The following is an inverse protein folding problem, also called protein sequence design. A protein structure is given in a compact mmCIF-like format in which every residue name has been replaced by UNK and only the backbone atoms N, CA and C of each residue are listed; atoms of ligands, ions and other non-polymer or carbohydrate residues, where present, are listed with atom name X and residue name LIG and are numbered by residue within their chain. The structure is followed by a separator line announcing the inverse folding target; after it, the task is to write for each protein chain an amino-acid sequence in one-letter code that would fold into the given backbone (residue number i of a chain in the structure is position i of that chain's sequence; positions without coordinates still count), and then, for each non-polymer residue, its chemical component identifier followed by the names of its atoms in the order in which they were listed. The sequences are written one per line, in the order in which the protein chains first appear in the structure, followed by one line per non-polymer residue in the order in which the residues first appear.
data_IF_382900622712
#
_entry.id   IF_382900622712
#
_cell.length_a   1.000
_cell.length_b   1.000
_cell.length_c   1.000
_cell.angle_alpha   90.00
_cell.angle_beta   90.00
_cell.angle_gamma   90.00
#
_symmetry.space_group_name_H-M   'P 1'
#
loop_
_entity.id
_entity.type
_entity.pdbx_description
1 polymer ?
#
# COMPACT_ATOMS: atom_id res chain seq x y z
N UNK A 1 -1.29 9.61 26.60
CA UNK A 1 -0.77 9.59 25.06
C UNK A 1 -1.95 8.19 24.21
N UNK A 2 -2.05 8.65 23.14
CA UNK A 2 -3.26 7.87 22.55
C UNK A 2 -2.62 7.06 21.21
N UNK A 3 -2.45 5.73 21.25
CA UNK A 3 -2.05 5.24 20.76
C UNK A 3 -2.46 4.72 19.15
N UNK A 4 -1.56 4.39 18.15
CA UNK A 4 -1.90 4.65 16.97
C UNK A 4 -1.44 3.25 16.10
N UNK A 5 -2.49 2.30 15.88
CA UNK A 5 -2.23 1.19 14.46
C UNK A 5 -2.44 1.55 13.03
N UNK A 6 -1.04 1.16 12.62
CA UNK A 6 -0.73 1.24 11.33
C UNK A 6 -0.67 0.29 10.60
N UNK A 7 -2.13 -0.16 9.79
CA UNK A 7 -1.99 -1.61 9.14
C UNK A 7 -2.37 -1.18 7.44
N UNK A 8 -0.85 -2.16 6.95
CA UNK A 8 -0.14 -1.69 5.96
C UNK A 8 -0.52 -2.80 4.69
N UNK A 9 -1.66 -2.15 3.95
CA UNK A 9 -1.51 -2.62 2.32
C UNK A 9 -2.45 -4.36 2.65
N UNK A 10 -3.08 -4.43 3.35
CA UNK A 10 -4.10 -5.96 3.44
C UNK A 10 -5.04 -6.09 2.38
N UNK A 11 -4.66 -5.70 1.41
CA UNK A 11 -5.40 -5.86 0.17
C UNK A 11 -5.03 -7.58 -0.90
N UNK A 12 -6.16 -7.52 -1.91
CA UNK A 12 -6.48 -9.22 -2.51
C UNK A 12 -4.78 -9.48 -3.31
N UNK A 13 -4.23 -8.43 -3.93
CA UNK A 13 -3.36 -8.38 -4.70
C UNK A 13 -2.04 -9.12 -4.04
N UNK A 14 -1.81 -9.25 -2.16
CA UNK A 14 -0.67 -9.03 -1.60
C UNK A 14 -0.93 -10.41 -0.73
N UNK A 15 -2.27 -10.84 -0.82
CA UNK A 15 -2.53 -12.34 -0.39
C UNK A 15 -2.67 -13.50 -0.91
N UNK A 16 -2.71 -14.77 -0.89
CA UNK A 16 -2.68 -15.95 -2.00
C UNK A 16 -3.71 -15.49 -2.98
N UNK A 17 -3.61 -16.06 -4.29
CA UNK A 17 -3.80 -15.96 -5.52
C UNK A 17 -4.07 -14.26 -6.11
N UNK A 18 -3.63 -13.37 -4.83
CA UNK A 18 -3.47 -11.90 -5.76
C UNK A 18 -2.19 -11.69 -7.09
N UNK A 19 -2.52 -10.80 -7.16
CA UNK A 19 -1.10 -10.32 -8.80
C UNK A 19 0.33 -10.45 -7.95
N UNK A 20 0.36 -9.92 -6.74
CA UNK A 20 1.52 -9.92 -6.14
C UNK A 20 1.63 -10.81 -4.68
N UNK A 21 1.11 -11.67 -5.14
CA UNK A 21 1.02 -12.72 -3.26
C UNK A 21 1.98 -13.02 -2.57
N UNK A 22 1.77 -12.78 -1.35
CA UNK A 22 2.80 -13.08 -0.49
C UNK A 22 2.18 -14.22 0.24
N UNK A 23 3.40 -15.06 0.49
CA UNK A 23 2.85 -16.52 0.86
C UNK A 23 2.35 -16.71 2.47
N UNK A 24 1.37 -17.07 2.45
CA UNK A 24 0.16 -16.90 4.06
C UNK A 24 0.27 -15.16 4.53
N UNK A 25 -0.40 -14.29 3.31
CA UNK A 25 -0.43 -13.06 3.62
C UNK A 25 -1.61 -12.53 4.28
N UNK A 26 -2.49 -13.59 4.40
CA UNK A 26 -4.02 -13.63 4.38
C UNK A 26 -4.17 -14.52 6.31
N UNK A 27 -2.89 -14.86 6.48
CA UNK A 27 -3.18 -15.50 7.66
C UNK A 27 -3.11 -14.42 8.70
N UNK A 28 -2.60 -13.48 8.94
CA UNK A 28 -2.30 -12.08 9.35
C UNK A 28 -3.72 -11.63 9.63
N UNK A 29 -4.78 -11.35 8.87
CA UNK A 29 -5.72 -10.67 8.72
C UNK A 29 -6.98 -11.11 10.34
N UNK A 30 -7.11 -11.90 10.81
CA UNK A 30 -7.42 -12.31 11.86
C UNK A 30 -6.61 -12.04 13.03
N UNK A 31 -5.59 -11.96 13.48
CA UNK A 31 -4.91 -11.07 14.55
C UNK A 31 -4.72 -9.46 14.43
N UNK A 32 -5.08 -9.05 12.87
CA UNK A 32 -4.78 -7.65 12.99
C UNK A 32 -6.12 -7.32 13.35
N UNK A 33 -7.40 -7.83 12.93
CA UNK A 33 -8.43 -7.23 13.15
C UNK A 33 -8.69 -7.45 14.82
N UNK A 34 -8.00 -8.57 15.79
CA UNK A 34 -8.03 -8.76 17.07
C UNK A 34 -7.15 -7.22 17.55
N UNK A 35 -6.19 -6.98 16.74
CA UNK A 35 -5.25 -5.76 17.04
C UNK A 35 -5.88 -4.63 16.60
N UNK A 36 -6.59 -3.98 16.19
CA UNK A 36 -7.09 -3.11 15.72
C UNK A 36 -8.20 -2.30 16.97
N UNK A 37 -8.82 -3.57 18.53
CA UNK A 37 -10.05 -3.28 18.96
C UNK A 37 -9.34 -2.78 20.12
N UNK A 38 -7.91 -2.89 20.35
CA UNK A 38 -6.57 -2.18 21.49
C UNK A 38 -6.26 -0.99 20.90
N UNK A 39 -6.83 -0.21 20.13
CA UNK A 39 -5.56 0.75 19.52
C UNK A 39 -7.03 2.32 19.86
N UNK A 40 -6.51 3.37 19.65
CA UNK A 40 -7.27 4.35 19.84
C UNK A 40 -7.43 5.17 18.26
N UNK A 41 -6.19 5.47 17.70
CA UNK A 41 -6.49 5.52 16.49
C UNK A 41 -5.99 3.80 15.32
N UNK A 42 -6.91 3.80 14.69
CA UNK A 42 -6.38 2.29 13.12
C UNK A 42 -6.57 3.59 12.21
N UNK A 43 -5.27 3.35 11.23
CA UNK A 43 -5.45 3.61 10.12
C UNK A 43 -5.00 2.87 8.83
N UNK A 44 -5.77 2.52 7.96
CA UNK A 44 -4.88 1.62 7.23
C UNK A 44 -4.71 2.32 5.92
N UNK A 45 -3.86 1.88 5.07
CA UNK A 45 -2.89 2.07 3.80
C UNK A 45 -3.36 1.27 2.77
N UNK A 46 -3.43 2.03 1.63
CA UNK A 46 -4.28 0.93 0.54
C UNK A 46 -3.11 1.21 -1.22
N UNK A 47 -2.21 0.72 -1.28
CA UNK A 47 -1.78 0.73 -2.37
C UNK A 47 -2.62 0.56 -3.34
N UNK A 48 -2.49 2.03 -4.36
CA UNK A 48 -3.36 2.54 -5.38
C UNK A 48 -3.02 3.22 -6.35
N UNK A 49 -2.43 2.31 -6.90
CA UNK A 49 -1.78 2.72 -8.60
C UNK A 49 -2.42 3.01 -9.85
N UNK A 50 -2.52 3.83 -10.56
CA UNK A 50 -3.02 3.47 -11.96
C UNK A 50 -2.64 2.91 -12.98
N UNK A 51 -3.92 2.55 -14.06
CA UNK A 51 -2.53 2.06 -14.68
C UNK A 51 -1.34 2.45 -15.68
N UNK A 52 -0.64 1.69 -15.92
CA UNK A 52 1.06 2.08 -16.36
C UNK A 52 1.46 2.71 -15.12
N UNK A 53 1.08 2.69 -14.40
CA UNK A 53 2.04 3.35 -13.05
C UNK A 53 3.37 2.84 -13.39
N UNK A 54 4.61 3.36 -13.02
CA UNK A 54 5.79 3.34 -13.59
C UNK A 54 6.78 2.00 -12.76
N UNK A 55 6.36 1.95 -11.69
CA UNK A 55 6.24 0.60 -10.75
C UNK A 55 6.47 -0.97 -11.19
N UNK A 56 5.37 -0.53 -12.50
CA UNK A 56 4.87 -1.99 -12.80
C UNK A 56 6.33 -2.19 -14.29
N UNK A 57 6.43 -3.36 -14.20
CA UNK A 57 6.78 -3.96 -15.34
C UNK A 57 6.41 -3.83 -16.94
N UNK A 58 5.28 -3.80 -17.03
CA UNK A 58 4.55 -3.70 -17.99
C UNK A 58 4.12 -2.54 -18.74
N UNK A 59 5.30 -0.94 -18.27
CA UNK A 59 5.37 -0.01 -18.34
C UNK A 59 6.77 0.67 -18.96
N UNK A 60 6.81 -0.74 -18.55
CA UNK A 60 8.75 -0.67 -19.59
C UNK A 60 8.93 -1.73 -21.04
N UNK A 61 10.01 -1.23 -21.77
CA UNK A 61 9.89 -2.17 -23.08
C UNK A 61 11.07 -3.11 -22.45
N UNK A 62 10.92 -4.22 -22.96
CA UNK A 62 11.71 -5.68 -22.76
C UNK A 62 12.34 -5.54 -20.94
N UNK A 63 11.40 -5.20 -20.14
CA UNK A 63 11.74 -5.66 -18.71
C UNK A 63 10.48 -6.76 -18.40
N UNK A 64 10.90 -7.03 -16.96
CA UNK A 64 9.74 -8.11 -16.36
C UNK A 64 10.04 -7.81 -15.05
N UNK A 65 8.86 -8.20 -13.91
CA UNK A 65 8.80 -8.47 -12.96
C UNK A 65 9.72 -8.37 -12.34
N UNK A 66 10.17 -7.83 -11.33
CA UNK A 66 11.44 -7.83 -10.40
C UNK A 66 12.98 -7.62 -10.90
N UNK A 67 12.88 -7.01 -12.10
CA UNK A 67 13.97 -6.38 -12.71
C UNK A 67 14.01 -4.73 -11.98
N UNK A 68 15.31 -4.33 -12.01
CA UNK A 68 15.36 -3.08 -11.73
C UNK A 68 15.77 -1.95 -12.25
N UNK A 69 15.39 -1.07 -12.73
CA UNK A 69 15.83 0.61 -13.36
C UNK A 69 15.97 1.20 -12.39
N UNK A 70 16.80 2.11 -12.77
CA UNK A 70 17.04 3.70 -12.70
C UNK A 70 15.89 4.56 -12.95
N UNK A 71 15.99 5.18 -11.88
CA UNK A 71 14.39 6.52 -11.88
C UNK A 71 14.70 7.67 -11.82
N UNK A 72 14.44 8.80 -11.71
CA UNK A 72 14.95 10.12 -11.35
C UNK A 72 14.84 10.05 -9.74
N UNK A 73 14.14 9.53 -8.85
CA UNK A 73 14.53 9.29 -7.54
C UNK A 73 15.25 8.23 -6.92
N UNK A 74 15.82 7.10 -7.64
CA UNK A 74 16.95 5.79 -7.82
C UNK A 74 16.62 4.77 -8.26
N UNK A 75 17.07 4.19 -7.52
CA UNK A 75 16.67 2.47 -8.18
C UNK A 75 15.37 2.53 -7.59
N UNK A 76 14.34 1.51 -9.06
CA UNK A 76 12.92 0.99 -8.95
C UNK A 76 13.04 -0.58 -8.93
N UNK A 77 12.65 -1.49 -8.36
CA UNK A 77 12.28 -2.63 -8.35
C UNK A 77 10.64 -2.49 -9.19
N UNK A 78 10.00 -3.25 -10.54
CA UNK A 78 9.47 -3.92 -11.06
C UNK A 78 8.88 -4.97 -10.87
N UNK A 79 6.82 -4.38 -10.57
CA UNK A 79 6.63 -5.53 -10.21
C UNK A 79 5.64 -6.21 -11.03
N UNK A 80 5.23 -6.68 -11.00
CA UNK A 80 3.34 -7.07 -11.66
C UNK A 80 2.74 -6.61 -11.50
N UNK A 81 1.66 -5.83 -12.35
CA UNK A 81 0.71 -5.28 -12.15
C UNK A 81 0.10 -6.11 -11.01
N UNK A 82 -0.26 -4.33 -9.94
CA UNK A 82 -0.92 -4.58 -8.78
C UNK A 82 -1.82 -3.44 -8.17
N UNK A 83 -2.41 -3.65 -7.52
CA UNK A 83 -3.49 -2.92 -6.51
C UNK A 83 -3.90 -1.67 -7.50
N UNK A 84 -4.26 -1.65 -8.97
CA UNK A 84 -4.73 -1.41 -9.95
C UNK A 84 -5.74 -0.26 -9.22
N UNK A 85 -6.06 0.76 -9.37
CA UNK A 85 -7.10 1.69 -9.18
C UNK A 85 -8.80 1.23 -9.12
N UNK A 86 -9.81 1.05 -8.62
CA UNK A 86 -11.08 0.36 -9.04
C UNK A 86 -10.96 -1.13 -8.74
N UNK A 87 -9.48 -1.92 -8.85
CA UNK A 87 -9.39 -3.22 -9.72
C UNK A 87 -10.15 -4.24 -8.36
N UNK A 88 -10.52 -5.62 -8.43
CA UNK A 88 -10.34 -6.30 -7.36
C UNK A 88 -9.27 -6.29 -6.28
N UNK A 89 -8.04 -6.83 -6.98
CA UNK A 89 -6.93 -6.60 -6.26
C UNK A 89 -6.60 -5.97 -5.56
N UNK A 90 -7.06 -4.01 -6.05
CA UNK A 90 -6.31 -3.31 -5.28
C UNK A 90 -7.56 -3.39 -4.28
N UNK A 91 -8.95 -3.96 -3.92
CA UNK A 91 -9.41 -3.58 -2.89
C UNK A 91 -9.01 -4.63 -1.20
N UNK A 92 -9.22 -4.32 -0.19
CA UNK A 92 -8.81 -5.05 0.99
C UNK A 92 -9.35 -6.75 0.60
N UNK A 93 -8.51 -7.19 1.83
CA UNK A 93 -8.93 -8.79 2.00
C UNK A 93 -10.24 -8.85 2.09
N UNK A 94 -11.25 -9.89 2.17
CA UNK A 94 -12.62 -9.70 2.34
C UNK A 94 -12.98 -9.89 3.84
N UNK A 95 -11.66 -10.65 4.32
CA UNK A 95 -11.62 -10.76 6.26
C UNK A 95 -11.44 -9.17 6.98
N UNK A 96 -10.96 -8.47 6.56
CA UNK A 96 -10.28 -8.01 6.77
C UNK A 96 -11.48 -6.63 7.32
N UNK A 97 -11.78 -6.39 8.78
CA UNK A 97 -12.62 -5.52 9.29
C UNK A 97 -12.28 -3.88 8.87
N UNK A 98 -11.87 -3.72 7.73
CA UNK A 98 -11.67 -2.27 7.26
C UNK A 98 -12.75 -1.06 7.41
N UNK A 99 -13.58 -1.11 8.44
CA UNK A 99 -14.52 0.01 8.74
C UNK A 99 -14.31 0.47 9.76
N UNK A 100 -13.49 -0.36 11.08
CA UNK A 100 -12.65 -0.06 11.54
C UNK A 100 -11.93 1.05 11.23
N UNK A 101 -11.32 1.16 10.64
CA UNK A 101 -10.20 2.39 10.24
C UNK A 101 -10.92 4.00 10.45
N UNK A 102 -10.25 4.52 11.34
CA UNK A 102 -10.69 6.23 11.44
C UNK A 102 -10.10 6.41 10.18
N UNK A 103 -8.95 6.17 9.09
CA UNK A 103 -8.55 6.96 7.77
C UNK A 103 -7.96 5.81 7.08
N UNK A 104 -8.30 6.07 5.91
CA UNK A 104 -7.61 4.99 5.27
C UNK A 104 -6.55 6.38 3.55
N UNK A 105 -5.42 5.47 3.96
CA UNK A 105 -4.29 6.69 3.34
C UNK A 105 -3.98 6.09 1.96
N UNK A 106 -4.06 6.20 0.81
CA UNK A 106 -3.88 5.89 -0.25
C UNK A 106 -2.66 5.50 -0.99
N UNK A 107 -1.97 5.25 -1.35
CA UNK A 107 -0.51 5.28 -1.38
C UNK A 107 0.11 4.89 -3.33
N UNK A 108 0.95 5.66 -3.65
CA UNK A 108 1.18 5.25 -4.61
C UNK A 108 0.54 5.53 -6.06
N UNK A 109 -0.35 6.65 -5.99
CA UNK A 109 -1.28 7.13 -6.73
C UNK A 109 -0.78 7.99 -8.08
N UNK A 110 0.82 8.31 -8.27
CA UNK A 110 1.14 9.39 -8.69
C UNK A 110 2.00 8.40 -9.84
N UNK A 111 1.35 8.88 -11.06
CA UNK A 111 1.98 7.33 -12.04
C UNK A 111 3.28 7.57 -12.18
N UNK A 112 4.62 8.37 -12.13
CA UNK A 112 5.75 8.30 -12.44
C UNK A 112 6.34 8.28 -10.81
N UNK A 113 6.15 8.45 -10.09
CA UNK A 113 6.46 8.23 -8.46
C UNK A 113 6.33 6.61 -7.73
N UNK A 114 6.52 5.43 -7.04
CA UNK A 114 6.38 5.11 -6.41
C UNK A 114 6.11 5.34 -4.71
N UNK A 115 5.53 4.45 -3.94
CA UNK A 115 5.12 4.89 -2.57
C UNK A 115 5.26 3.69 -1.75
N UNK A 116 6.12 2.86 -1.17
CA UNK A 116 6.19 2.10 -0.04
C UNK A 116 5.62 2.36 1.27
N UNK A 117 5.90 3.61 1.61
CA UNK A 117 5.88 4.18 2.02
C UNK A 117 4.44 5.09 2.58
N UNK A 118 3.84 4.83 3.81
CA UNK A 118 2.75 5.66 3.96
C UNK A 118 3.14 6.94 4.30
N UNK A 119 4.11 7.39 4.68
CA UNK A 119 4.52 8.46 5.21
C UNK A 119 4.95 9.65 4.05
N UNK A 120 5.49 9.52 2.97
CA UNK A 120 6.47 9.95 1.84
C UNK A 120 6.53 9.03 0.91
N UNK A 121 6.52 9.85 -0.82
CA UNK A 121 6.74 9.20 -1.59
C UNK A 121 7.99 8.61 -1.95
N UNK A 122 8.78 7.65 -2.80
CA UNK A 122 10.12 7.28 -3.03
C UNK A 122 10.80 7.92 -3.25
N UNK A 123 10.02 9.32 -3.76
CA UNK A 123 11.03 10.81 -3.95
C UNK A 123 11.92 11.02 -2.58
N UNK A 124 11.10 10.78 -1.54
CA UNK A 124 11.53 11.09 -0.26
C UNK A 124 11.41 12.75 -0.09
N UNK A 125 10.38 13.46 -0.46
CA UNK A 125 10.00 14.73 -0.61
C UNK A 125 8.90 14.61 -0.60
N UNK A 126 7.69 13.91 -1.15
CA UNK A 126 6.28 14.32 -1.41
C UNK A 126 5.58 14.11 -0.24
N UNK A 127 5.12 14.08 0.57
CA UNK A 127 4.13 13.27 1.48
C UNK A 127 3.02 12.75 1.33
N UNK A 128 2.35 11.93 1.69
CA UNK A 128 1.28 11.45 1.96
C UNK A 128 -0.09 11.71 2.25
N UNK A 129 0.77 13.06 3.45
CA UNK A 129 -0.64 13.37 4.48
C UNK A 129 -0.73 13.18 5.63
N UNK A 130 -0.13 11.48 5.81
CA UNK A 130 0.00 10.78 7.24
C UNK A 130 0.51 11.49 8.22
N UNK A 131 1.38 11.89 8.63
CA UNK A 131 2.49 12.75 9.11
C UNK A 131 1.65 13.86 9.75
N UNK A 132 0.67 14.94 8.90
CA UNK A 132 -0.20 15.64 9.55
C UNK A 132 -1.22 15.11 10.17
N UNK A 133 -2.01 14.26 9.70
CA UNK A 133 -3.17 13.50 10.27
C UNK A 133 -2.98 13.02 11.26
N UNK A 134 -1.54 12.33 11.87
CA UNK A 134 -1.15 12.02 13.14
C UNK A 134 -0.93 13.13 14.32
N UNK A 135 -0.40 13.99 13.55
CA UNK A 135 0.17 15.28 15.20
C UNK A 135 -0.77 16.23 14.94
N UNK A 136 -2.08 15.96 14.03
CA UNK A 136 -3.61 17.05 14.71
C UNK A 136 -4.24 16.10 15.68
N UNK A 137 -3.72 14.59 15.82
CA UNK A 137 -4.93 13.54 16.70
C UNK A 137 -4.15 13.60 18.14
N UNK A 138 -3.02 14.35 18.08
CA UNK A 138 -2.44 14.22 19.83
C UNK A 138 -2.63 15.84 20.76
#
# INVERSE_FOLDING_TARGET
MSEALLVVDVQNDFCPNGALAVAGGDAIVQPINAAMDKFDIVILTQDWHPKNHKSFASSHENKKPFDIVEMSYGDQVLWPDHCIQGSMGARFHPDLNHTRADVIIRKGSNPAVDSYSAFYENDKVTPTGLHGYLKNRD
#
